data_IF_606157369313
#
_entry.id   IF_606157369313
#
_cell.length_a   1.000
_cell.length_b   1.000
_cell.length_c   1.000
_cell.angle_alpha   90.00
_cell.angle_beta   90.00
_cell.angle_gamma   90.00
#
_symmetry.space_group_name_H-M   'P 1'
#
loop_
_entity.id
_entity.type
_entity.pdbx_description
1 polymer ?
#
# COMPACT_ATOMS: atom_id res chain seq x y z
N UNK A 1 5.66 -2.96 6.69
CA UNK A 1 5.10 -2.01 7.22
C UNK A 1 4.98 -0.91 6.71
N UNK A 2 3.93 -0.66 5.97
CA UNK A 2 2.47 -0.12 4.95
C UNK A 2 1.43 0.44 5.75
N UNK A 3 1.44 2.26 5.67
CA UNK A 3 0.53 3.16 6.27
C UNK A 3 -0.04 3.32 5.06
N UNK A 4 -1.69 3.59 5.42
CA UNK A 4 -2.17 4.49 4.75
C UNK A 4 -0.98 6.19 3.97
N UNK A 5 -1.16 6.69 2.93
CA UNK A 5 -0.13 7.31 2.39
C UNK A 5 0.75 7.17 1.65
N UNK A 6 1.32 5.70 2.11
CA UNK A 6 2.93 5.44 1.81
C UNK A 6 3.17 4.94 0.53
N UNK A 7 3.99 5.66 -0.50
CA UNK A 7 4.28 5.90 -1.71
C UNK A 7 5.49 4.45 -1.77
N UNK A 8 5.13 3.43 -2.73
CA UNK A 8 5.67 2.05 -2.60
C UNK A 8 5.99 2.01 -4.59
N UNK A 9 6.94 1.45 -4.86
CA UNK A 9 7.67 1.05 -6.13
C UNK A 9 6.88 -0.46 -6.39
N UNK A 10 6.18 -0.20 -7.71
CA UNK A 10 5.66 -1.53 -8.33
C UNK A 10 6.57 -2.39 -8.94
N UNK A 11 6.39 -3.63 -8.13
CA UNK A 11 7.57 -4.79 -8.40
C UNK A 11 7.12 -5.90 -9.26
N UNK A 12 5.83 -5.79 -10.23
CA UNK A 12 5.43 -6.54 -11.15
C UNK A 12 5.44 -5.68 -12.83
N UNK A 13 4.92 -6.32 -13.49
CA UNK A 13 4.88 -5.87 -15.05
C UNK A 13 3.80 -5.10 -15.36
N UNK A 14 3.43 -4.73 -14.63
CA UNK A 14 1.39 -3.89 -14.78
C UNK A 14 1.97 -2.69 -15.71
N UNK A 15 2.83 -2.08 -15.72
CA UNK A 15 3.04 -0.78 -16.37
C UNK A 15 3.52 0.39 -15.00
N UNK A 16 2.77 0.25 -14.10
CA UNK A 16 2.84 1.48 -12.67
C UNK A 16 4.39 1.40 -12.40
N UNK A 17 5.14 2.15 -12.06
CA UNK A 17 6.17 2.63 -11.50
C UNK A 17 6.04 2.92 -10.85
N UNK A 18 5.28 3.72 -9.42
CA UNK A 18 5.16 4.23 -8.01
C UNK A 18 3.30 4.22 -7.64
N UNK A 19 2.90 3.53 -6.71
CA UNK A 19 1.49 3.67 -6.17
C UNK A 19 2.20 4.28 -4.66
N UNK A 20 0.54 4.45 -4.50
CA UNK A 20 0.12 4.78 -3.03
C UNK A 20 -0.59 4.31 -2.17
N UNK A 21 -0.66 3.88 -0.90
CA UNK A 21 -1.47 3.07 -0.08
C UNK A 21 -2.63 4.06 0.27
N UNK A 22 -3.92 3.51 -0.31
CA UNK A 22 -5.58 4.26 0.59
C UNK A 22 -5.62 3.81 1.45
N UNK A 23 -5.40 2.80 1.48
CA UNK A 23 -6.28 1.92 2.77
C UNK A 23 -5.49 0.44 3.25
N UNK A 24 -5.47 0.17 4.30
CA UNK A 24 -4.99 -0.97 4.66
C UNK A 24 -6.36 -1.74 5.54
N UNK A 25 -6.35 -2.87 4.23
CA UNK A 25 -7.28 -3.85 4.82
C UNK A 25 -7.71 -5.17 6.03
N UNK A 26 -8.24 -5.64 6.28
CA UNK A 26 -8.67 -6.63 7.07
C UNK A 26 -8.96 -6.12 8.37
N UNK A 27 -9.92 -5.58 9.04
CA UNK A 27 -10.78 -5.03 9.69
C UNK A 27 -10.26 -3.71 10.63
N UNK A 28 -11.38 -3.43 11.57
CA UNK A 28 -11.46 -1.96 12.01
C UNK A 28 -10.15 -1.30 12.95
N UNK A 29 -9.83 -0.36 12.52
CA UNK A 29 -8.50 0.15 12.82
C UNK A 29 -7.34 -0.32 12.88
N UNK A 30 -7.09 -0.96 12.24
CA UNK A 30 -5.69 -1.40 11.37
C UNK A 30 -5.12 0.05 11.07
N UNK A 31 -3.91 -0.26 11.47
CA UNK A 31 -2.99 0.90 10.87
C UNK A 31 -1.91 0.51 9.84
N UNK A 32 -1.32 -0.95 10.21
CA UNK A 32 -0.77 -1.32 9.34
C UNK A 32 -0.85 -2.84 8.63
N UNK A 33 -0.10 -2.48 7.24
CA UNK A 33 -0.14 -3.73 6.74
C UNK A 33 1.10 -4.53 6.81
N UNK A 34 1.88 -5.03 7.00
CA UNK A 34 3.21 -6.24 6.70
C UNK A 34 3.61 -6.42 5.81
#
# INVERSE_FOLDING_TARGET
>A
MIQMQSQLNVADNSGAKRVQCIKVLGGSHRRYAR
#
